data_IF_665125856851
#
_entry.id   IF_665125856851
#
_cell.length_a   1.000
_cell.length_b   1.000
_cell.length_c   1.000
_cell.angle_alpha   90.00
_cell.angle_beta   90.00
_cell.angle_gamma   90.00
#
_symmetry.space_group_name_H-M   'P 1'
#
loop_
_entity.id
_entity.type
_entity.pdbx_description
1 polymer ?
#
# COMPACT_ATOMS: atom_id res chain seq x y z
N UNK A 1 11.78 20.58 30.03
CA UNK A 1 11.77 19.16 29.72
C UNK A 1 11.27 19.46 27.95
N UNK A 2 12.32 19.35 27.46
CA UNK A 2 11.77 19.89 25.99
C UNK A 2 10.89 18.09 25.46
N UNK A 3 9.95 18.48 24.30
CA UNK A 3 9.06 17.31 24.17
C UNK A 3 10.25 17.01 22.88
N UNK A 4 10.73 16.35 22.73
CA UNK A 4 11.58 15.89 21.47
C UNK A 4 10.35 15.22 20.59
N UNK A 5 10.04 15.88 19.50
CA UNK A 5 8.88 15.80 18.06
C UNK A 5 9.83 14.50 17.61
N UNK A 6 8.93 13.42 16.96
CA UNK A 6 9.63 12.12 16.84
C UNK A 6 10.37 12.15 15.36
N UNK A 7 11.63 12.34 15.07
CA UNK A 7 11.73 12.15 13.63
C UNK A 7 11.18 11.46 12.80
N UNK A 8 10.56 12.21 11.59
CA UNK A 8 10.02 11.22 10.51
C UNK A 8 11.10 10.46 9.60
N UNK A 9 11.91 10.39 9.94
CA UNK A 9 13.19 9.33 9.42
C UNK A 9 13.24 8.11 9.54
N UNK A 10 12.86 7.77 11.06
CA UNK A 10 13.23 6.35 11.82
C UNK A 10 11.93 5.44 10.83
N UNK A 11 12.66 4.24 10.63
CA UNK A 11 11.33 3.24 9.75
C UNK A 11 10.61 3.14 10.64
N UNK A 12 9.20 3.10 10.51
CA UNK A 12 8.43 2.78 11.82
C UNK A 12 8.37 1.17 11.56
N UNK A 13 8.39 0.72 12.61
CA UNK A 13 7.91 -0.57 13.23
C UNK A 13 6.57 -1.17 12.89
N UNK A 14 6.34 -2.57 12.69
CA UNK A 14 5.26 -2.80 13.02
C UNK A 14 4.85 -2.84 14.23
N UNK A 15 5.25 -3.12 15.41
CA UNK A 15 5.17 -2.68 16.55
C UNK A 15 4.56 -1.82 16.94
N UNK A 16 5.28 -0.21 16.15
CA UNK A 16 4.67 0.84 16.49
C UNK A 16 3.73 1.32 16.29
N UNK A 17 3.01 0.76 14.58
CA UNK A 17 1.92 0.70 14.14
C UNK A 17 0.93 0.29 15.07
N UNK A 18 1.13 -1.04 15.40
CA UNK A 18 0.35 -2.05 16.38
C UNK A 18 -0.17 -1.35 17.75
N UNK A 19 0.99 -1.08 18.66
CA UNK A 19 0.92 0.09 19.59
C UNK A 19 0.17 0.88 19.84
N UNK A 20 0.19 2.09 18.88
CA UNK A 20 -0.74 2.72 18.52
C UNK A 20 -2.09 2.71 18.17
N UNK A 21 -2.58 1.50 17.08
CA UNK A 21 -3.69 0.64 16.62
C UNK A 21 -4.07 0.52 18.65
N UNK A 22 -3.40 -0.10 19.15
CA UNK A 22 -3.86 -0.92 20.55
C UNK A 22 -4.17 0.12 20.96
N UNK A 23 -3.79 1.30 21.49
CA UNK A 23 -3.88 2.69 21.97
C UNK A 23 -5.67 2.82 22.03
N UNK A 24 -6.13 2.93 20.79
CA UNK A 24 -7.06 3.13 20.28
C UNK A 24 -8.40 2.52 20.25
N UNK A 25 -7.93 1.10 20.06
CA UNK A 25 -8.68 -0.46 21.09
C UNK A 25 -8.14 -1.39 21.17
N UNK A 26 -8.18 -1.64 22.22
CA UNK A 26 -7.85 -2.79 23.12
C UNK A 26 -8.14 -4.04 22.01
N UNK A 27 -7.15 -4.92 21.61
CA UNK A 27 -7.72 -5.97 21.46
C UNK A 27 -8.24 -6.86 19.89
N UNK A 28 -8.43 -6.15 18.99
CA UNK A 28 -8.98 -6.42 18.25
C UNK A 28 -8.14 -6.78 16.43
N UNK A 29 -6.99 -6.62 16.54
CA UNK A 29 -5.90 -6.71 15.38
C UNK A 29 -5.44 -7.57 14.65
N UNK A 30 -5.60 -8.92 15.22
CA UNK A 30 -5.06 -9.99 14.35
C UNK A 30 -5.94 -11.86 14.69
N UNK A 31 -7.47 -11.90 15.76
CA UNK A 31 -8.05 -13.21 15.63
C UNK A 31 -9.34 -12.70 15.01
N UNK A 32 -9.36 -11.45 14.52
CA UNK A 32 -11.11 -11.63 14.14
C UNK A 32 -11.19 -11.58 12.90
N UNK A 33 -9.81 -11.00 11.57
CA UNK A 33 -10.37 -11.58 10.69
C UNK A 33 -9.81 -12.80 10.02
N UNK A 34 -9.71 -13.71 10.94
CA UNK A 34 -8.83 -14.74 10.06
C UNK A 34 -9.47 -16.01 10.77
N UNK A 35 -10.51 -17.00 9.95
CA UNK A 35 -10.80 -18.23 10.58
C UNK A 35 -9.51 -19.39 10.19
N UNK A 36 -9.25 -19.97 11.27
CA UNK A 36 -8.01 -21.33 11.37
C UNK A 36 -9.31 -22.54 10.62
N UNK A 37 -8.59 -23.09 9.67
CA UNK A 37 -9.23 -24.31 9.13
C UNK A 37 -7.63 -25.48 9.12
N UNK A 38 -7.71 -26.74 8.96
CA UNK A 38 -7.34 -28.01 8.59
C UNK A 38 -7.15 -28.80 7.26
N UNK A 39 -6.24 -29.20 6.79
CA UNK A 39 -5.98 -29.63 5.21
C UNK A 39 -7.44 -30.67 4.92
N UNK A 40 -7.77 -31.56 6.30
CA UNK A 40 -8.89 -32.00 6.05
C UNK A 40 -10.23 -31.69 5.91
N UNK A 41 -10.62 -30.12 6.40
CA UNK A 41 -11.85 -29.80 6.34
C UNK A 41 -12.27 -29.88 4.62
N UNK A 42 -13.69 -29.89 4.87
CA UNK A 42 -14.37 -29.67 3.41
C UNK A 42 -14.57 -28.38 2.99
N UNK A 43 -14.16 -27.92 1.36
CA UNK A 43 -14.07 -26.68 1.22
C UNK A 43 -15.92 -26.13 1.50
N UNK A 44 -17.08 -26.47 1.56
CA UNK A 44 -18.22 -26.02 1.76
C UNK A 44 -18.07 -25.82 3.71
N UNK A 45 -17.43 -26.26 4.64
CA UNK A 45 -17.31 -26.13 5.60
C UNK A 45 -16.41 -24.68 5.92
N UNK A 46 -15.33 -25.12 5.24
CA UNK A 46 -14.04 -23.46 4.88
C UNK A 46 -14.83 -22.49 4.55
N UNK A 47 -15.81 -22.79 3.47
CA UNK A 47 -16.70 -21.44 2.87
C UNK A 47 -17.48 -20.45 3.80
N UNK A 48 -18.22 -21.50 4.39
CA UNK A 48 -19.36 -21.65 5.61
C UNK A 48 -18.58 -20.54 6.93
N UNK A 49 -17.16 -21.17 7.34
CA UNK A 49 -16.66 -20.50 7.84
C UNK A 49 -16.01 -19.23 7.85
N UNK A 50 -15.62 -18.84 6.42
CA UNK A 50 -15.44 -17.73 5.88
C UNK A 50 -16.58 -16.58 6.13
N UNK A 51 -17.57 -17.05 5.38
CA UNK A 51 -18.99 -16.04 5.37
C UNK A 51 -19.23 -15.65 6.99
N UNK A 52 -19.23 -16.70 7.75
CA UNK A 52 -19.94 -16.65 9.31
C UNK A 52 -18.89 -15.93 10.18
N UNK A 53 -17.75 -15.90 9.54
CA UNK A 53 -16.73 -15.02 10.56
C UNK A 53 -16.42 -13.73 9.75
N UNK A 54 -17.00 -13.29 8.62
CA UNK A 54 -16.77 -12.29 7.58
C UNK A 54 -15.41 -12.27 7.48
N UNK A 55 -14.76 -13.31 6.89
CA UNK A 55 -13.21 -13.25 6.90
C UNK A 55 -13.10 -13.88 5.36
N UNK A 56 -12.26 -13.26 4.46
CA UNK A 56 -11.59 -13.59 3.23
C UNK A 56 -10.30 -14.48 2.93
N UNK A 57 -9.80 -14.81 4.11
CA UNK A 57 -9.24 -16.12 4.17
C UNK A 57 -8.91 -17.07 5.28
N UNK A 58 -8.63 -18.50 5.77
CA UNK A 58 -8.27 -19.25 6.70
C UNK A 58 -6.64 -19.40 6.34
N UNK A 59 -6.42 -19.35 7.53
CA UNK A 59 -4.71 -20.57 7.96
C UNK A 59 -4.72 -21.56 8.28
N UNK A 60 -4.33 -22.19 7.39
CA UNK A 60 -4.42 -23.83 7.81
C UNK A 60 -2.93 -23.94 8.45
N UNK A 61 -3.68 -24.65 9.49
CA UNK A 61 -2.45 -25.46 10.49
C UNK A 61 -2.30 -26.78 9.95
N UNK A 62 -1.57 -27.74 10.35
CA UNK A 62 -1.44 -29.20 10.20
C UNK A 62 -1.57 -29.82 11.21
N UNK A 63 -1.54 -31.10 11.84
CA UNK A 63 -1.59 -31.90 12.83
C UNK A 63 -0.85 -31.65 14.35
N UNK A 64 0.16 -30.65 13.82
CA UNK A 64 1.83 -30.55 14.82
C UNK A 64 1.63 -29.26 14.83
N UNK A 65 0.08 -28.18 14.33
CA UNK A 65 0.28 -26.62 14.50
C UNK A 65 0.81 -26.13 13.96
N UNK A 66 1.50 -26.49 12.94
CA UNK A 66 2.74 -25.53 12.15
C UNK A 66 1.80 -25.24 11.07
N UNK A 67 2.06 -23.74 10.52
CA UNK A 67 1.32 -23.44 9.57
C UNK A 67 1.36 -24.24 8.05
N UNK A 68 0.46 -24.57 7.80
CA UNK A 68 0.57 -25.75 6.70
C UNK A 68 0.20 -24.70 5.02
N UNK A 69 -0.60 -24.07 4.87
CA UNK A 69 -1.25 -23.37 4.34
C UNK A 69 -2.11 -22.07 4.85
N UNK A 70 -2.79 -21.58 3.61
CA UNK A 70 -3.67 -20.26 3.56
C UNK A 70 -4.65 -20.80 2.05
N UNK A 71 -5.87 -20.32 2.72
CA UNK A 71 -7.11 -20.60 1.82
C UNK A 71 -7.88 -19.51 1.53
N UNK A 72 -7.75 -18.78 0.71
CA UNK A 72 -8.53 -17.43 0.47
C UNK A 72 -9.59 -17.67 -0.69
N UNK A 73 -10.19 -16.39 -0.57
CA UNK A 73 -11.48 -16.31 -1.68
C UNK A 73 -10.81 -16.38 -2.96
N UNK A 74 -9.53 -15.59 -3.15
CA UNK A 74 -9.21 -15.96 -4.94
C UNK A 74 -8.78 -17.14 -5.02
N UNK A 75 -8.55 -18.74 -4.10
CA UNK A 75 -7.92 -19.65 -4.30
C UNK A 75 -9.86 -20.45 -4.87
N UNK A 76 -10.95 -19.99 -3.90
CA UNK A 76 -12.08 -20.47 -4.32
C UNK A 76 -12.46 -19.91 -5.76
N UNK A 77 -12.39 -18.49 -5.98
CA UNK A 77 -13.01 -18.31 -7.07
C UNK A 77 -12.27 -18.70 -8.52
N UNK A 78 -11.23 -19.68 -8.19
CA UNK A 78 -11.13 -20.10 -9.43
C UNK A 78 -11.21 -21.55 -9.52
N UNK A 79 -12.15 -21.75 -8.62
CA UNK A 79 -12.92 -22.98 -8.86
C UNK A 79 -14.27 -23.17 -10.21
N UNK A 80 -13.90 -24.36 -10.54
CA UNK A 80 -14.76 -24.80 -11.97
C UNK A 80 -16.29 -24.72 -11.76
N UNK A 81 -16.52 -24.95 -10.56
CA UNK A 81 -18.64 -24.30 -10.27
C UNK A 81 -18.98 -23.07 -9.96
N UNK A 82 -18.08 -22.07 -10.34
CA UNK A 82 -18.11 -20.92 -10.75
C UNK A 82 -18.34 -20.31 -12.02
N UNK A 83 -17.75 -21.17 -12.59
CA UNK A 83 -18.02 -21.36 -14.44
C UNK A 83 -16.28 -20.22 -14.85
N UNK A 84 -15.54 -20.34 -13.64
CA UNK A 84 -14.33 -19.35 -14.11
C UNK A 84 -13.04 -20.28 -14.98
N UNK A 85 -13.84 -21.05 -15.82
CA UNK A 85 -12.63 -22.04 -16.67
C UNK A 85 -11.82 -21.05 -17.59
N UNK A 86 -10.88 -20.92 -17.16
CA UNK A 86 -9.17 -20.29 -17.70
C UNK A 86 -9.01 -21.58 -18.56
N UNK A 87 -9.97 -21.45 -19.66
CA UNK A 87 -9.21 -22.59 -20.97
C UNK A 87 -7.36 -22.18 -21.47
N UNK A 88 -6.66 -22.63 -20.37
CA UNK A 88 -5.19 -22.49 -21.16
C UNK A 88 -4.93 -23.45 -22.77
N UNK A 89 -4.53 -22.42 -23.68
CA UNK A 89 -4.15 -23.01 -24.80
C UNK A 89 -3.39 -24.67 -24.48
N UNK A 90 -3.80 -25.43 -25.11
CA UNK A 90 -3.37 -27.03 -24.88
C UNK A 90 -2.06 -27.04 -24.96
N UNK A 91 -1.27 -26.12 -26.25
CA UNK A 91 0.11 -26.12 -26.24
C UNK A 91 0.79 -25.86 -24.91
N UNK A 92 0.46 -24.55 -24.12
CA UNK A 92 0.94 -23.93 -23.19
C UNK A 92 0.85 -25.52 -21.60
N UNK A 93 -0.22 -26.41 -21.74
CA UNK A 93 -0.50 -27.29 -21.24
C UNK A 93 1.01 -28.82 -21.51
N UNK A 94 1.05 -28.83 -23.15
CA UNK A 94 1.96 -29.68 -23.14
C UNK A 94 3.60 -29.03 -22.66
N UNK A 95 3.73 -27.43 -22.53
CA UNK A 95 5.30 -27.39 -22.42
C UNK A 95 4.94 -27.29 -20.67
N UNK A 96 4.05 -27.31 -20.06
CA UNK A 96 4.34 -27.16 -18.60
C UNK A 96 4.63 -28.95 -18.01
N UNK A 97 3.80 -29.86 -18.72
CA UNK A 97 4.28 -31.07 -17.85
C UNK A 97 3.12 -32.18 -17.17
N UNK A 98 2.95 -32.81 -17.56
CA UNK A 98 1.60 -33.75 -16.74
C UNK A 98 1.40 -33.65 -15.40
N UNK A 99 2.76 -33.41 -14.61
CA UNK A 99 2.12 -33.31 -12.74
C UNK A 99 1.71 -32.22 -12.23
N UNK A 100 1.95 -30.94 -13.43
CA UNK A 100 1.26 -29.18 -12.95
C UNK A 100 -0.16 -29.47 -13.53
N UNK A 101 -0.66 -29.92 -14.92
CA UNK A 101 -1.65 -29.68 -15.03
C UNK A 101 -2.79 -30.91 -13.93
N UNK A 102 -2.24 -32.33 -13.29
CA UNK A 102 -2.88 -32.71 -12.50
C UNK A 102 -2.71 -31.79 -11.39
N UNK A 103 -1.67 -31.61 -10.45
CA UNK A 103 -2.16 -30.08 -9.50
C UNK A 103 -2.90 -29.04 -9.70
N UNK A 104 -3.43 -28.49 -10.49
CA UNK A 104 -3.89 -27.79 -10.88
C UNK A 104 -5.04 -28.18 -10.66
N UNK A 105 -5.74 -29.40 -11.42
CA UNK A 105 -6.81 -30.14 -11.91
C UNK A 105 -7.31 -30.84 -9.68
N UNK A 106 -6.55 -30.29 -9.62
CA UNK A 106 -6.70 -30.59 -8.20
C UNK A 106 -6.96 -29.98 -7.25
N UNK A 107 -6.64 -28.61 -7.68
CA UNK A 107 -6.70 -27.00 -7.54
C UNK A 107 -8.71 -26.46 -7.41
N UNK A 108 -8.33 -27.07 -8.61
CA UNK A 108 -10.01 -26.90 -9.24
C UNK A 108 -10.75 -27.30 -8.91
N UNK A 109 -10.80 -28.47 -8.67
CA UNK A 109 -11.92 -29.20 -8.29
C UNK A 109 -12.06 -30.07 -6.84
N UNK A 110 -10.45 -29.65 -6.11
CA UNK A 110 -10.93 -30.51 -4.75
C UNK A 110 -11.65 -30.08 -4.30
N UNK A 111 -12.16 -30.92 -3.11
CA UNK A 111 -13.11 -31.15 -2.20
C UNK A 111 -12.84 -30.64 -0.85
N UNK A 112 -11.27 -30.71 -0.28
CA UNK A 112 -10.66 -30.62 1.11
C UNK A 112 -9.42 -29.32 0.64
N UNK A 113 -9.47 -28.61 2.14
CA UNK A 113 -8.80 -27.43 2.00
C UNK A 113 -7.42 -27.66 1.73
N UNK A 114 -6.90 -28.72 2.18
CA UNK A 114 -5.48 -29.52 1.45
C UNK A 114 -4.97 -29.12 0.29
N UNK A 115 -6.38 -29.69 -0.45
CA UNK A 115 -6.22 -29.76 -2.01
C UNK A 115 -6.45 -28.72 -2.86
N UNK A 116 -7.17 -27.26 -1.97
CA UNK A 116 -6.87 -26.40 -2.91
C UNK A 116 -6.34 -24.82 -2.17
N UNK A 117 -5.39 -25.16 -1.31
CA UNK A 117 -5.11 -24.07 -0.15
C UNK A 117 -3.99 -24.09 -1.07
N UNK A 118 -3.09 -22.32 -1.20
CA UNK A 118 -2.17 -22.37 -1.16
C UNK A 118 -1.40 -22.75 -0.15
N UNK A 119 0.26 -23.37 -0.95
CA UNK A 119 1.01 -24.08 0.46
C UNK A 119 2.35 -23.40 0.84
N UNK A 120 2.76 -22.78 -0.28
CA UNK A 120 3.73 -21.67 -0.13
C UNK A 120 3.21 -20.79 -0.06
N UNK A 121 3.23 -20.61 1.41
CA UNK A 121 2.90 -19.04 1.94
C UNK A 121 4.26 -18.10 2.67
N UNK A 122 3.72 -17.32 1.88
CA UNK A 122 4.64 -15.84 2.10
C UNK A 122 3.91 -15.54 3.53
N UNK A 123 5.49 -15.42 4.70
CA UNK A 123 5.30 -14.63 5.66
C UNK A 123 5.95 -13.85 6.68
N UNK A 124 5.87 -12.79 7.31
CA UNK A 124 6.67 -12.07 7.47
C UNK A 124 7.35 -12.02 9.14
N UNK A 125 7.99 -11.59 9.78
CA UNK A 125 8.73 -12.04 11.49
C UNK A 125 7.82 -10.60 12.31
N UNK A 126 7.10 -10.51 12.94
CA UNK A 126 6.77 -9.67 13.88
C UNK A 126 7.47 -8.24 14.03
N UNK A 127 8.50 -8.42 14.28
CA UNK A 127 9.54 -7.18 13.95
C UNK A 127 10.05 -6.61 13.05
N UNK A 128 9.81 -7.01 11.53
CA UNK A 128 9.64 -6.65 10.29
C UNK A 128 9.15 -5.70 10.08
N UNK A 129 9.49 -4.41 9.47
CA UNK A 129 9.00 -2.99 9.16
C UNK A 129 7.97 -3.12 8.00
N UNK A 130 7.14 -1.94 8.28
CA UNK A 130 5.81 -1.98 7.36
C UNK A 130 6.36 -2.29 5.99
N UNK A 131 7.31 -1.50 5.45
CA UNK A 131 7.99 -1.15 4.42
C UNK A 131 8.55 -2.67 3.62
N UNK A 132 8.55 -3.53 4.33
CA UNK A 132 9.16 -4.82 4.05
C UNK A 132 7.78 -5.59 3.79
N UNK A 133 6.34 -5.41 4.41
CA UNK A 133 5.33 -6.01 4.45
C UNK A 133 4.56 -5.47 2.98
N UNK A 134 4.67 -4.75 2.72
CA UNK A 134 4.35 -3.91 1.57
C UNK A 134 5.05 -4.51 0.23
N UNK A 135 6.71 -4.30 0.30
CA UNK A 135 7.30 -4.79 -0.42
C UNK A 135 7.29 -6.33 -0.72
N UNK A 136 6.56 -6.99 0.05
CA UNK A 136 6.39 -8.85 0.10
C UNK A 136 5.20 -9.33 -0.66
N UNK A 137 4.49 -7.94 -0.23
CA UNK A 137 2.79 -8.22 -0.88
C UNK A 137 2.98 -8.06 -2.52
N UNK A 138 3.58 -6.64 -2.96
CA UNK A 138 3.69 -6.28 -4.32
C UNK A 138 4.38 -7.41 -4.71
N UNK A 139 5.35 -7.57 -4.76
CA UNK A 139 6.76 -8.87 -5.12
C UNK A 139 5.85 -10.01 -5.29
N UNK A 140 5.04 -10.42 -4.20
CA UNK A 140 4.44 -12.09 -4.49
C UNK A 140 3.38 -12.05 -4.78
N UNK A 141 2.59 -10.79 -5.24
CA UNK A 141 1.19 -10.52 -5.58
C UNK A 141 0.26 -11.17 -4.40
N UNK A 142 0.66 -10.90 -3.15
CA UNK A 142 -0.36 -11.73 -2.42
C UNK A 142 -0.24 -10.66 -1.33
N UNK A 143 -2.14 -10.90 -0.69
CA UNK A 143 -2.67 -9.94 -0.45
C UNK A 143 -2.95 -10.15 1.26
N UNK A 144 -2.24 -10.73 1.59
CA UNK A 144 -2.14 -10.85 3.15
C UNK A 144 -1.23 -11.73 2.80
N UNK A 145 -0.50 -11.28 4.56
CA UNK A 145 0.81 -12.50 5.11
C UNK A 145 0.66 -12.60 6.41
N UNK A 146 0.66 -13.85 6.96
CA UNK A 146 0.88 -14.53 8.14
C UNK A 146 1.88 -13.81 8.91
N UNK A 147 1.89 -13.40 10.21
CA UNK A 147 2.41 -12.90 11.13
C UNK A 147 3.41 -13.66 12.16
N UNK A 148 4.95 -14.33 12.08
CA UNK A 148 5.19 -15.65 12.92
C UNK A 148 6.21 -14.75 13.96
N UNK A 149 5.87 -15.19 14.95
CA UNK A 149 7.77 -15.22 16.11
C UNK A 149 7.57 -16.36 16.12
N UNK A 150 9.05 -16.29 15.63
CA UNK A 150 9.70 -17.84 15.17
C UNK A 150 8.37 -18.82 14.47
N UNK A 151 8.40 -19.76 14.93
CA UNK A 151 7.30 -21.11 14.24
C UNK A 151 6.00 -20.51 14.33
N UNK A 152 5.66 -19.67 15.29
CA UNK A 152 4.47 -19.38 15.82
C UNK A 152 3.39 -18.51 15.48
N UNK A 153 2.69 -18.56 14.59
CA UNK A 153 1.87 -17.41 14.19
C UNK A 153 1.12 -17.11 15.64
N UNK A 154 1.28 -15.36 15.50
CA UNK A 154 0.89 -14.30 16.10
C UNK A 154 -0.18 -13.38 15.80
N UNK A 155 -0.16 -13.22 14.17
CA UNK A 155 -1.51 -12.58 13.54
C UNK A 155 -1.26 -12.63 11.41
N UNK A 156 -1.82 -12.18 11.24
CA UNK A 156 -2.11 -12.03 10.07
C UNK A 156 -2.30 -10.01 9.66
N UNK A 157 -1.59 -9.84 8.58
CA UNK A 157 -1.37 -7.97 8.34
C UNK A 157 -2.40 -8.23 6.65
N UNK A 158 -3.16 -7.76 6.33
CA UNK A 158 -3.79 -7.79 5.54
C UNK A 158 -3.77 -6.38 4.63
N UNK A 159 -3.78 -6.27 3.33
CA UNK A 159 -3.62 -4.63 2.59
C UNK A 159 -4.06 -3.62 3.04
N UNK A 160 -5.64 -3.96 3.67
CA UNK A 160 -6.81 -3.04 4.06
C UNK A 160 -6.08 -2.57 5.66
N UNK A 161 -5.20 -3.28 6.56
CA UNK A 161 -4.76 -2.63 7.55
C UNK A 161 -3.38 -1.85 7.13
N UNK A 162 -2.06 -1.93 5.80
CA UNK A 162 -1.28 -1.28 5.17
C UNK A 162 -2.15 0.30 4.40
N UNK A 163 -3.25 0.11 4.46
CA UNK A 163 -3.98 1.65 4.26
C UNK A 163 -4.81 2.22 5.53
N UNK A 164 -4.75 1.46 6.64
CA UNK A 164 -5.45 2.66 7.83
C UNK A 164 -3.83 2.69 8.38
N UNK A 165 -2.61 2.13 8.19
CA UNK A 165 -1.33 2.84 8.23
C UNK A 165 -1.31 4.25 7.58
N UNK A 166 -1.40 3.52 6.34
CA UNK A 166 -1.50 5.17 5.55
C UNK A 166 -2.55 6.50 5.80
N UNK A 167 -3.51 5.94 6.38
CA UNK A 167 -4.42 6.87 6.82
C UNK A 167 -4.44 7.62 7.69
N UNK A 168 -3.48 6.89 8.94
CA UNK A 168 -2.99 7.29 10.25
C UNK A 168 -1.30 8.08 9.70
N UNK A 169 -0.82 7.62 8.63
CA UNK A 169 0.48 8.21 8.45
C UNK A 169 0.38 9.82 7.68
N UNK A 170 -0.78 9.52 6.65
CA UNK A 170 -0.96 11.29 6.17
C UNK A 170 -0.97 12.41 7.64
N UNK A 171 -0.35 13.36 7.13
CA UNK A 171 -0.42 14.29 8.28
C UNK A 171 -1.93 15.07 7.98
N UNK A 172 -2.67 15.21 8.87
CA UNK A 172 -4.45 15.74 8.91
C UNK A 172 -3.62 17.44 9.84
N UNK A 173 -2.74 17.80 10.36
CA UNK A 173 -2.35 18.93 10.89
C UNK A 173 -2.86 20.11 9.98
N UNK A 174 -3.96 20.94 10.09
CA UNK A 174 -4.68 21.74 9.68
C UNK A 174 -4.12 22.85 11.16
N UNK A 175 -3.23 23.24 11.14
CA UNK A 175 -3.08 24.19 12.35
C UNK A 175 -2.71 25.34 11.59
N UNK A 176 -2.19 26.39 12.14
CA UNK A 176 -2.05 27.42 11.53
C UNK A 176 -0.26 27.37 12.06
N UNK A 177 0.86 27.28 10.67
CA UNK A 177 2.08 27.16 10.71
C UNK A 177 2.46 28.84 10.22
N UNK A 178 3.74 28.99 10.49
CA UNK A 178 4.20 30.58 10.40
C UNK A 178 4.89 30.26 8.73
N UNK A 179 4.56 30.88 7.86
CA UNK A 179 4.96 31.08 6.57
C UNK A 179 6.67 30.90 6.50
N UNK A 180 7.11 31.50 7.08
CA UNK A 180 8.52 30.98 7.04
C UNK A 180 8.67 29.20 7.13
N UNK A 181 7.95 28.45 7.83
CA UNK A 181 7.85 27.21 8.53
C UNK A 181 7.74 26.89 7.40
N UNK A 182 6.74 26.83 7.02
CA UNK A 182 5.73 26.25 5.11
C UNK A 182 6.69 26.66 4.25
N UNK A 183 7.63 27.42 3.99
CA UNK A 183 8.30 27.86 2.69
C UNK A 183 9.82 26.91 3.19
N UNK A 184 10.45 26.89 4.45
CA UNK A 184 11.57 26.01 4.28
C UNK A 184 11.12 24.27 4.36
N UNK A 185 10.05 23.93 4.89
CA UNK A 185 9.38 22.48 4.90
C UNK A 185 9.41 22.36 3.39
N UNK A 186 8.95 23.20 2.37
CA UNK A 186 8.62 22.48 1.24
C UNK A 186 9.83 23.37 0.27
N UNK A 187 11.01 24.34 0.64
CA UNK A 187 12.54 24.41 -0.15
C UNK A 187 13.12 22.82 0.33
N UNK A 188 13.22 22.27 1.48
CA UNK A 188 13.25 21.25 2.33
C UNK A 188 13.08 19.84 1.20
N UNK A 189 11.70 19.57 0.63
CA UNK A 189 11.54 18.69 -0.04
C UNK A 189 11.73 18.65 -1.24
N UNK A 190 11.90 20.19 -1.81
CA UNK A 190 12.97 19.89 -3.25
C UNK A 190 14.26 19.53 -3.52
N UNK A 191 14.48 20.01 -2.00
CA UNK A 191 15.92 19.78 -2.46
C UNK A 191 16.45 18.28 -2.25
N UNK A 192 15.39 17.48 -1.83
CA UNK A 192 15.71 16.31 -2.16
C UNK A 192 15.37 15.51 -3.46
N UNK A 193 14.84 16.19 -4.14
CA UNK A 193 14.74 15.93 -5.28
C UNK A 193 14.94 16.25 -6.80
N UNK A 194 16.02 15.39 -7.73
CA UNK A 194 16.87 15.42 -8.60
C UNK A 194 16.15 16.09 -9.20
N UNK A 195 14.67 16.14 -10.01
CA UNK A 195 13.94 16.46 -10.88
C UNK A 195 13.56 18.15 -10.56
N UNK A 196 13.32 18.13 -9.53
CA UNK A 196 13.11 19.68 -9.02
C UNK A 196 13.84 20.70 -9.61
N UNK A 197 13.01 22.19 -10.02
CA UNK A 197 13.41 22.79 -10.83
C UNK A 197 13.83 23.97 -10.09
N UNK A 198 15.02 23.79 -9.13
CA UNK A 198 15.29 24.32 -7.81
C UNK A 198 15.86 26.28 -8.17
N UNK A 199 16.87 25.73 -9.26
CA UNK A 199 17.18 27.57 -10.15
C UNK A 199 16.08 27.88 -10.71
N UNK A 200 15.19 27.44 -11.58
CA UNK A 200 14.37 28.41 -12.11
C UNK A 200 13.54 28.72 -11.99
N UNK A 201 12.76 28.16 -10.46
CA UNK A 201 11.10 28.39 -10.09
C UNK A 201 11.85 28.88 -8.43
N UNK A 202 11.26 30.05 -8.19
CA UNK A 202 10.95 30.13 -6.90
C UNK A 202 9.63 29.98 -6.02
N UNK A 203 10.06 30.01 -4.78
CA UNK A 203 8.72 29.59 -3.68
C UNK A 203 8.57 30.77 -2.87
N UNK A 204 7.63 31.16 -2.85
CA UNK A 204 6.78 32.35 -1.86
C UNK A 204 6.23 31.89 -1.17
N UNK A 205 5.73 32.46 0.29
CA UNK A 205 4.76 31.51 1.33
C UNK A 205 3.77 33.02 1.82
N UNK A 206 2.51 33.23 1.57
CA UNK A 206 1.80 33.99 2.13
C UNK A 206 0.32 33.68 2.83
N UNK A 207 0.34 33.74 4.04
CA UNK A 207 -1.02 33.68 4.53
C UNK A 207 -1.34 32.23 4.56
N UNK A 208 -0.34 30.96 4.46
CA UNK A 208 -0.29 29.66 4.37
C UNK A 208 -0.57 29.16 2.47
N UNK A 209 -0.29 30.20 1.86
CA UNK A 209 -1.02 30.22 0.40
C UNK A 209 0.55 30.34 -0.22
N UNK A 210 1.07 28.96 -0.98
CA UNK A 210 2.85 28.30 -1.68
C UNK A 210 2.16 28.82 -3.02
N UNK A 211 3.20 30.14 -3.21
CA UNK A 211 3.17 30.43 -5.15
C UNK A 211 4.83 29.55 -5.55
N UNK A 212 4.49 29.34 -6.52
CA UNK A 212 5.46 28.86 -7.35
C UNK A 212 5.86 30.28 -8.60
N UNK A 213 6.60 30.60 -8.54
CA UNK A 213 7.33 31.67 -9.55
C UNK A 213 8.57 31.46 -10.74
N UNK A 214 8.31 31.69 -11.83
CA UNK A 214 9.40 31.36 -12.39
C UNK A 214 9.46 30.75 -14.00
N UNK A 215 10.19 30.10 -14.23
CA UNK A 215 10.44 28.87 -15.51
C UNK A 215 9.99 27.63 -15.15
N UNK A 216 9.18 26.88 -16.19
CA UNK A 216 9.80 25.36 -15.56
C UNK A 216 10.00 24.77 -17.58
N UNK A 217 10.78 24.08 -17.95
CA UNK A 217 10.68 23.62 -19.41
C UNK A 217 9.94 22.37 -19.74
N UNK A 218 8.95 21.89 -18.73
CA UNK A 218 8.25 20.51 -18.69
C UNK A 218 7.21 20.74 -17.82
N UNK A 219 5.98 20.44 -18.78
CA UNK A 219 4.44 21.00 -17.68
C UNK A 219 4.42 20.27 -16.76
N UNK A 220 4.87 18.93 -16.78
CA UNK A 220 4.50 17.70 -15.56
C UNK A 220 4.81 18.08 -14.32
N UNK A 221 6.20 18.94 -14.40
CA UNK A 221 6.40 19.77 -13.12
C UNK A 221 5.49 20.40 -12.27
N UNK A 222 4.32 21.21 -12.76
CA UNK A 222 3.49 22.09 -12.26
C UNK A 222 2.88 20.77 -11.32
N UNK A 223 2.42 19.98 -11.62
CA UNK A 223 1.57 18.68 -10.58
C UNK A 223 2.59 18.14 -9.49
N UNK A 224 3.91 17.82 -10.06
CA UNK A 224 4.78 17.82 -8.57
C UNK A 224 4.88 18.84 -7.48
N UNK A 225 5.38 19.66 -8.34
CA UNK A 225 5.61 20.65 -7.41
C UNK A 225 4.41 21.57 -6.48
N UNK A 226 2.89 21.45 -7.38
CA UNK A 226 1.39 21.47 -6.57
C UNK A 226 1.53 20.44 -5.46
N UNK A 227 1.56 19.39 -5.96
CA UNK A 227 1.61 18.23 -4.72
C UNK A 227 2.52 18.10 -3.14
N UNK A 228 3.93 18.85 -3.54
CA UNK A 228 4.91 19.20 -2.60
C UNK A 228 3.85 20.11 -2.01
N UNK A 229 3.92 21.32 -2.04
CA UNK A 229 3.01 22.01 -1.31
C UNK A 229 1.81 21.87 -0.49
N UNK A 230 0.86 21.28 -1.42
CA UNK A 230 -0.01 20.14 -0.82
C UNK A 230 -0.04 19.63 0.68
N UNK A 231 1.20 18.71 0.42
CA UNK A 231 1.07 17.82 1.35
C UNK A 231 2.19 18.30 2.62
N UNK A 232 2.59 20.00 2.40
CA UNK A 232 3.19 19.98 3.12
C UNK A 232 2.21 20.63 4.10
N UNK A 233 2.73 20.84 6.03
CA UNK A 233 1.53 21.33 7.18
C UNK A 233 1.60 22.87 7.17
N UNK A 234 0.28 23.34 7.01
CA UNK A 234 0.11 24.51 6.93
C UNK A 234 -0.31 25.14 5.79
N UNK A 235 -0.12 24.45 4.47
CA UNK A 235 -0.07 24.72 3.60
C UNK A 235 -1.74 25.22 2.90
N UNK A 236 -2.17 25.81 2.68
CA UNK A 236 -3.97 26.49 2.83
C UNK A 236 -4.25 26.31 1.27
N UNK A 237 -3.56 26.45 0.14
CA UNK A 237 -3.66 26.84 -1.08
C UNK A 237 -2.10 26.95 -2.02
N UNK A 238 -2.32 26.69 -2.99
CA UNK A 238 -0.69 27.02 -4.06
C UNK A 238 -1.50 27.80 -5.24
N UNK A 239 -0.56 28.59 -5.97
CA UNK A 239 -0.66 29.58 -6.56
C UNK A 239 0.80 29.21 -7.68
N UNK A 240 -0.17 28.92 -8.91
CA UNK A 240 0.62 28.50 -10.08
C UNK A 240 1.06 29.64 -10.78
N UNK A 241 2.35 30.42 -10.78
CA UNK A 241 2.78 31.84 -11.17
C UNK A 241 3.55 31.19 -12.71
N UNK A 242 4.27 29.63 -13.24
CA UNK A 242 5.34 29.78 -13.77
C UNK A 242 4.98 29.45 -15.04
N UNK A 243 5.86 30.02 -15.92
CA UNK A 243 5.75 30.15 -17.08
C UNK A 243 6.48 28.89 -17.80
N UNK A 244 5.66 28.17 -18.91
CA UNK A 244 6.35 27.15 -19.47
C UNK A 244 7.04 27.87 -20.86
N UNK A 245 8.61 27.16 -21.27
CA UNK A 245 9.47 27.67 -22.32
C UNK A 245 9.86 26.38 -22.63
N UNK A 246 9.05 26.26 -24.01
CA UNK A 246 9.45 25.02 -24.90
C UNK A 246 11.20 24.88 -24.82
N UNK A 247 12.14 24.13 -24.74
CA UNK A 247 13.56 24.36 -24.84
C UNK A 247 14.21 24.31 -26.07
N UNK A 248 13.78 23.86 -27.14
CA UNK A 248 14.36 23.69 -28.70
C UNK A 248 13.79 25.21 -29.19
N UNK A 249 12.77 25.09 -29.44
CA UNK A 249 12.06 26.57 -30.06
C UNK A 249 11.99 28.01 -29.47
N UNK A 250 12.37 28.04 -27.89
CA UNK A 250 11.98 28.93 -26.74
C UNK A 250 10.24 29.71 -26.84
N UNK A 251 9.38 28.70 -27.55
CA UNK A 251 8.35 29.27 -27.23
C UNK A 251 7.28 29.21 -25.51
N UNK A 252 7.27 30.47 -25.76
CA UNK A 252 6.84 30.80 -23.90
C UNK A 252 5.06 30.87 -23.97
N UNK A 253 5.04 30.17 -23.16
CA UNK A 253 3.59 30.27 -22.52
C UNK A 253 3.23 30.56 -21.19
N UNK A 254 2.36 31.72 -20.88
CA UNK A 254 2.16 32.60 -19.77
C UNK A 254 1.83 31.53 -18.87
N UNK A 255 1.84 32.18 -17.45
CA UNK A 255 1.39 31.16 -16.34
C UNK A 255 -0.60 31.09 -16.56
N UNK A 256 -0.88 29.95 -15.75
CA UNK A 256 -2.49 29.31 -15.46
C UNK A 256 -2.78 30.73 -15.00
N UNK A 257 -2.37 31.29 -14.38
CA UNK A 257 -2.82 32.46 -13.37
C UNK A 257 -2.98 34.19 -14.21
N UNK A 258 -1.95 33.63 -14.74
CA UNK A 258 -1.86 35.62 -15.69
C UNK A 258 -2.72 35.47 -17.16
N UNK A 259 -2.84 33.92 -17.38
CA UNK A 259 -3.98 34.02 -18.62
C UNK A 259 -5.13 34.19 -19.02
N UNK A 260 -5.67 33.73 -17.03
CA UNK A 260 -7.08 34.83 -16.56
C UNK A 260 -6.80 35.91 -16.58
N UNK A 261 -6.01 36.73 -16.43
CA UNK A 261 -6.33 38.43 -16.19
C UNK A 261 -6.18 39.07 -17.38
N UNK A 262 -5.87 37.97 -18.58
CA UNK A 262 -6.07 38.71 -20.19
C UNK A 262 -7.21 38.44 -20.29
N UNK A 263 -7.78 37.92 -19.79
CA UNK A 263 -9.46 37.34 -20.56
C UNK A 263 -10.55 38.37 -20.15
#
# INVERSE_FOLDING_TARGET
>A
MANATPDSRTPRRFNDITSRMAATQKSTLCWATIGIAEPMFDIADAVETMLRSRVSALVVFDADHALSGILSEGDLLRRSELGAEHKRPRWLEFLLGSGRGAEAYAHEHGRKVGEVMTRDVETIGEDAELSEAVDRMIRRRVKRLPVLRGETLVGVIARSDLLKGLLAATPRETGPHPDAEIKAAVQAELDKLDWAPRASVRVEVQSGVVTFDGAITDERLREGLKVIAENTPGCVGVHDRMAWIEPNSGFFMPSPEDEKKTS
#
